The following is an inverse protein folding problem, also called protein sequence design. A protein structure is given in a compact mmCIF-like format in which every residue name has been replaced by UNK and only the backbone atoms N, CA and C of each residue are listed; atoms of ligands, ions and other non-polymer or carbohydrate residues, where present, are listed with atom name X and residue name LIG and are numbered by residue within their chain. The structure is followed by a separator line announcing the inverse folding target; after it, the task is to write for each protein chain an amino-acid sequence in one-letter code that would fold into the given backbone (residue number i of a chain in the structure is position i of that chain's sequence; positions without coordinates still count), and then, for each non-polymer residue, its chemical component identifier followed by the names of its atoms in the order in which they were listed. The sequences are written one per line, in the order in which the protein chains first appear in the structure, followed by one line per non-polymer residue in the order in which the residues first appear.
data_IF_726925074766
#
_entry.id   IF_726925074766
#
_cell.length_a   1.000
_cell.length_b   1.000
_cell.length_c   1.000
_cell.angle_alpha   90.00
_cell.angle_beta   90.00
_cell.angle_gamma   90.00
#
_symmetry.space_group_name_H-M   'P 1'
#
loop_
_entity.id
_entity.type
_entity.pdbx_description
1 polymer ?
#
# COMPACT_ATOMS: atom_id res chain seq x y z
N UNK A 1 -51.99 -70.88 43.19
CA UNK A 1 -52.15 -69.90 42.08
C UNK A 1 -51.83 -69.16 42.18
N UNK A 2 -51.02 -69.09 40.67
CA UNK A 2 -50.52 -67.81 40.26
C UNK A 2 -50.84 -67.84 39.29
N UNK A 3 -51.23 -66.40 38.99
CA UNK A 3 -51.38 -65.43 37.41
C UNK A 3 -50.06 -64.85 36.98
N UNK A 4 -49.73 -65.38 36.20
CA UNK A 4 -48.56 -64.45 35.37
C UNK A 4 -49.15 -63.13 34.85
N UNK A 5 -48.68 -61.73 34.78
CA UNK A 5 -49.22 -60.82 33.91
C UNK A 5 -47.67 -60.82 33.38
N UNK A 6 -47.98 -60.64 31.86
CA UNK A 6 -47.46 -60.17 31.17
C UNK A 6 -47.45 -59.30 30.62
N UNK A 7 -46.18 -58.16 30.91
CA UNK A 7 -46.78 -56.39 30.52
C UNK A 7 -46.04 -56.50 28.78
N UNK A 8 -46.48 -56.18 27.93
CA UNK A 8 -46.17 -56.02 26.71
C UNK A 8 -45.71 -54.78 26.44
N UNK A 9 -44.38 -54.49 26.70
CA UNK A 9 -43.96 -52.93 25.72
C UNK A 9 -43.86 -53.06 24.53
N UNK A 10 -44.69 -51.21 24.16
CA UNK A 10 -45.27 -51.64 22.62
C UNK A 10 -44.29 -49.95 22.66
N UNK A 11 -42.82 -50.22 22.09
CA UNK A 11 -41.53 -49.33 21.38
C UNK A 11 -42.42 -49.22 20.20
N UNK A 12 -42.73 -47.27 20.59
CA UNK A 12 -43.11 -46.73 19.48
C UNK A 12 -41.77 -45.69 19.24
N UNK A 13 -41.59 -46.13 18.12
CA UNK A 13 -40.28 -45.43 17.19
C UNK A 13 -40.77 -44.43 16.42
N UNK A 14 -40.66 -42.77 17.10
CA UNK A 14 -40.70 -41.81 16.68
C UNK A 14 -39.08 -41.63 15.47
N UNK A 15 -39.87 -41.68 14.29
CA UNK A 15 -38.85 -41.49 13.70
C UNK A 15 -39.04 -39.84 12.91
N UNK A 16 -37.70 -39.05 13.96
CA UNK A 16 -37.75 -37.79 13.85
C UNK A 16 -36.89 -37.55 12.36
N UNK A 17 -37.47 -37.35 11.50
CA UNK A 17 -37.11 -37.42 9.96
C UNK A 17 -36.48 -35.11 9.89
N UNK A 18 -35.06 -35.41 9.98
CA UNK A 18 -34.02 -34.20 10.20
C UNK A 18 -34.44 -33.81 8.67
N UNK A 19 -35.30 -32.81 8.24
CA UNK A 19 -35.17 -31.67 7.20
C UNK A 19 -34.01 -30.59 7.67
N UNK A 20 -32.96 -31.15 7.29
CA UNK A 20 -31.58 -30.27 7.34
C UNK A 20 -32.24 -29.32 6.41
N UNK A 21 -32.38 -28.13 6.00
CA UNK A 21 -32.29 -26.83 5.49
C UNK A 21 -31.56 -26.74 4.91
N UNK A 22 -31.04 -26.91 3.58
CA UNK A 22 -29.99 -26.56 3.11
C UNK A 22 -30.02 -24.88 2.99
N UNK A 23 -29.15 -24.49 3.96
CA UNK A 23 -28.89 -22.86 4.12
C UNK A 23 -28.22 -22.98 2.63
N UNK A 24 -28.45 -22.04 1.96
CA UNK A 24 -27.97 -22.03 0.57
C UNK A 24 -26.48 -21.32 1.23
N UNK A 25 -25.44 -22.02 0.74
CA UNK A 25 -23.97 -21.79 0.49
C UNK A 25 -23.80 -20.55 -0.46
N UNK A 26 -23.80 -19.38 0.11
CA UNK A 26 -23.32 -18.34 -0.38
C UNK A 26 -21.95 -18.21 -1.08
N UNK A 27 -21.88 -18.47 -2.51
CA UNK A 27 -20.56 -18.41 -2.62
C UNK A 27 -19.68 -17.15 -2.62
N UNK A 28 -18.51 -17.67 -1.88
CA UNK A 28 -17.86 -16.53 -0.87
C UNK A 28 -17.13 -15.85 -2.06
N UNK A 29 -17.89 -14.80 -2.43
CA UNK A 29 -17.32 -12.95 -3.15
C UNK A 29 -16.06 -13.63 -3.96
N UNK A 30 -15.28 -13.61 -4.64
CA UNK A 30 -14.03 -13.38 -5.32
C UNK A 30 -13.02 -12.71 -4.17
N UNK A 31 -12.34 -12.76 -3.35
CA UNK A 31 -11.47 -11.77 -2.77
C UNK A 31 -10.92 -10.61 -3.60
N UNK A 32 -10.81 -9.52 -3.27
CA UNK A 32 -10.07 -8.37 -3.66
C UNK A 32 -8.49 -8.43 -3.58
N UNK A 33 -8.15 -8.36 -5.02
CA UNK A 33 -6.56 -8.59 -5.16
C UNK A 33 -5.78 -7.20 -5.03
N UNK A 34 -4.98 -7.25 -4.04
CA UNK A 34 -4.35 -5.34 -3.94
C UNK A 34 -2.57 -5.67 -4.04
N UNK A 35 -2.23 -4.91 -5.31
CA UNK A 35 -0.77 -5.03 -5.66
C UNK A 35 -0.31 -3.54 -5.27
N UNK A 36 0.13 -3.58 -3.82
CA UNK A 36 1.16 -2.34 -3.60
C UNK A 36 2.57 -1.99 -4.24
N UNK A 37 2.31 -1.19 -4.75
CA UNK A 37 3.37 -0.44 -5.80
C UNK A 37 4.01 0.73 -4.94
N UNK A 38 4.76 0.61 -3.92
CA UNK A 38 5.69 1.72 -3.05
C UNK A 38 7.19 2.22 -4.10
N UNK A 39 6.92 3.56 -4.50
CA UNK A 39 7.99 4.53 -5.13
C UNK A 39 8.81 5.43 -4.75
N UNK A 40 9.49 5.67 -4.82
CA UNK A 40 10.40 6.29 -4.19
C UNK A 40 10.15 7.77 -4.88
N UNK A 41 8.95 8.78 -5.39
CA UNK A 41 9.01 10.13 -5.77
C UNK A 41 9.38 10.32 -6.57
N UNK A 42 9.27 10.07 -8.22
CA UNK A 42 10.15 10.25 -9.09
C UNK A 42 10.03 11.66 -9.18
N UNK A 43 9.02 12.74 -8.50
CA UNK A 43 9.34 14.05 -8.77
C UNK A 43 10.60 14.56 -8.06
N UNK A 44 10.64 13.82 -6.85
CA UNK A 44 11.43 14.22 -5.63
C UNK A 44 11.22 15.39 -5.38
N UNK A 45 9.78 15.78 -4.78
CA UNK A 45 9.55 17.32 -4.05
C UNK A 45 10.32 18.17 -3.02
N UNK A 46 11.41 16.71 -2.31
CA UNK A 46 11.94 17.33 -1.48
C UNK A 46 11.36 17.23 0.02
N UNK A 47 9.84 16.73 0.04
CA UNK A 47 9.35 16.43 1.48
C UNK A 47 9.53 15.24 2.11
N UNK A 48 10.22 14.77 1.89
CA UNK A 48 10.80 13.29 2.35
C UNK A 48 12.37 13.88 3.35
N UNK A 49 12.47 12.40 4.00
CA UNK A 49 13.76 13.02 5.36
C UNK A 49 14.64 12.37 4.40
N UNK A 50 15.26 11.55 3.48
CA UNK A 50 15.48 11.32 2.26
C UNK A 50 16.26 12.41 1.06
N UNK A 51 16.88 12.88 1.39
CA UNK A 51 16.98 14.10 0.14
C UNK A 51 17.73 12.82 -1.01
N UNK A 52 17.65 12.30 -2.12
CA UNK A 52 18.27 12.22 -2.81
C UNK A 52 18.38 12.65 -4.83
N UNK A 53 19.62 12.73 -5.11
CA UNK A 53 19.65 13.35 -6.58
C UNK A 53 18.84 12.20 -7.50
N UNK A 54 17.67 12.75 -7.86
CA UNK A 54 16.81 11.58 -9.03
C UNK A 54 17.57 11.91 -10.07
N UNK A 55 17.41 10.87 -11.17
CA UNK A 55 17.89 10.96 -12.28
C UNK A 55 16.30 11.79 -12.96
N UNK A 56 16.80 12.16 -13.88
CA UNK A 56 15.65 13.13 -15.00
C UNK A 56 14.47 11.75 -15.64
N UNK A 57 13.48 11.66 -14.90
CA UNK A 57 12.31 10.62 -15.40
C UNK A 57 12.22 10.91 -16.80
N UNK A 58 12.08 12.51 -16.95
CA UNK A 58 12.17 12.48 -18.12
C UNK A 58 12.78 12.44 -19.61
N UNK A 59 13.84 11.70 -19.42
CA UNK A 59 14.87 11.82 -20.09
C UNK A 59 14.54 10.24 -21.11
N UNK A 60 15.22 9.95 -22.39
CA UNK A 60 14.66 9.13 -23.56
C UNK A 60 14.73 7.85 -22.52
N UNK A 61 16.02 7.97 -22.21
CA UNK A 61 16.00 6.39 -21.40
C UNK A 61 15.44 6.12 -20.60
N UNK A 62 14.76 7.27 -19.21
CA UNK A 62 14.41 6.68 -18.42
C UNK A 62 12.78 6.35 -18.95
N UNK A 63 12.06 7.21 -19.59
CA UNK A 63 10.94 7.28 -20.53
C UNK A 63 11.06 5.54 -20.97
N UNK A 64 11.93 4.96 -21.71
CA UNK A 64 11.99 3.59 -22.16
C UNK A 64 11.77 2.58 -20.87
N UNK A 65 12.99 2.91 -19.59
CA UNK A 65 12.14 1.97 -18.58
C UNK A 65 10.90 1.97 -18.11
N UNK A 66 10.65 3.34 -17.75
CA UNK A 66 9.29 3.75 -17.47
C UNK A 66 7.83 2.41 -18.14
N UNK A 67 8.18 2.58 -19.64
CA UNK A 67 7.58 2.11 -20.34
C UNK A 67 7.70 0.80 -19.82
N UNK A 68 8.48 -0.04 -19.65
CA UNK A 68 8.87 -1.33 -19.60
C UNK A 68 8.01 -1.58 -18.11
N UNK A 69 8.41 -0.86 -16.94
CA UNK A 69 7.46 -1.10 -15.67
C UNK A 69 6.07 -0.93 -16.03
N UNK A 70 5.32 0.15 -16.85
CA UNK A 70 4.24 -0.15 -17.06
C UNK A 70 3.68 -1.25 -17.74
N UNK A 71 4.45 -1.83 -18.50
CA UNK A 71 4.17 -3.45 -19.42
C UNK A 71 4.04 -4.30 -18.45
N UNK A 72 4.66 -4.15 -17.80
CA UNK A 72 4.83 -5.62 -16.73
C UNK A 72 3.70 -5.36 -15.86
N UNK A 73 3.13 -4.23 -14.87
CA UNK A 73 2.60 -3.86 -14.28
C UNK A 73 0.78 -4.41 -15.20
N UNK A 74 1.08 -4.07 -16.51
CA UNK A 74 -0.39 -4.73 -16.87
C UNK A 74 -0.67 -5.93 -17.02
N UNK A 75 0.33 -6.77 -16.59
CA UNK A 75 0.32 -7.88 -16.48
C UNK A 75 -0.85 -8.63 -15.52
N UNK A 76 -0.42 -7.74 -14.51
CA UNK A 76 -1.40 -7.60 -13.53
C UNK A 76 -3.15 -7.82 -13.96
N UNK A 77 -3.30 -7.19 -14.83
CA UNK A 77 -4.76 -6.93 -15.28
C UNK A 77 -5.50 -5.66 -14.14
N UNK A 78 -4.74 -4.55 -13.39
CA UNK A 78 -6.07 -4.30 -12.53
C UNK A 78 -7.22 -4.12 -12.72
N UNK A 79 -8.40 -3.91 -12.25
CA UNK A 79 -9.61 -3.41 -12.68
C UNK A 79 -9.51 -1.78 -12.34
N UNK A 80 -9.08 -1.10 -10.94
CA UNK A 80 -8.92 0.01 -10.65
C UNK A 80 -6.97 -0.03 -10.13
N UNK A 81 -6.88 1.49 -10.63
CA UNK A 81 -5.88 1.98 -10.26
C UNK A 81 -5.89 3.12 -9.19
N UNK A 82 -5.28 3.15 -7.74
CA UNK A 82 -5.21 3.96 -6.67
C UNK A 82 -3.89 4.73 -6.43
N UNK A 83 -3.76 5.54 -6.36
CA UNK A 83 -2.86 6.65 -6.23
C UNK A 83 -2.81 7.49 -5.16
N UNK A 84 -1.66 8.17 -4.65
CA UNK A 84 -0.84 8.83 -4.01
C UNK A 84 -2.04 10.34 -3.95
N UNK A 85 -2.89 10.59 -3.92
CA UNK A 85 -3.53 11.95 -4.32
C UNK A 85 -5.12 12.50 -3.50
N UNK A 86 -5.23 13.19 -3.09
CA UNK A 86 -6.73 13.23 -2.10
C UNK A 86 -7.46 13.36 -2.78
N UNK A 87 -8.78 12.30 -1.82
CA UNK A 87 -10.11 12.49 -2.87
C UNK A 87 -10.77 13.34 -2.91
N UNK A 88 -10.39 14.44 -2.76
CA UNK A 88 -10.75 16.24 -3.02
C UNK A 88 -10.37 16.65 -4.08
N UNK A 89 -9.34 16.27 -4.47
CA UNK A 89 -8.40 15.99 -5.86
C UNK A 89 -9.20 15.42 -7.24
N UNK A 90 -10.25 14.86 -6.97
CA UNK A 90 -10.60 13.63 -7.94
C UNK A 90 -11.13 14.30 -9.15
N UNK A 91 -11.91 15.47 -9.16
CA UNK A 91 -12.25 16.24 -10.63
C UNK A 91 -10.78 16.85 -11.34
N UNK A 92 -9.65 17.27 -10.70
CA UNK A 92 -8.46 17.56 -11.09
C UNK A 92 -7.78 16.61 -12.04
N UNK A 93 -7.43 15.45 -11.00
CA UNK A 93 -6.90 14.34 -11.76
C UNK A 93 -7.82 13.83 -12.71
N UNK A 94 -9.11 14.11 -12.93
CA UNK A 94 -9.99 13.04 -13.99
C UNK A 94 -9.22 13.99 -15.18
N UNK A 95 -9.28 15.61 -15.29
CA UNK A 95 -9.14 16.43 -15.50
C UNK A 95 -8.07 16.53 -16.95
N UNK A 96 -6.83 16.04 -15.83
CA UNK A 96 -5.42 16.07 -16.14
C UNK A 96 -5.29 14.55 -16.93
N UNK A 97 -6.05 13.82 -16.69
CA UNK A 97 -5.99 12.42 -17.04
C UNK A 97 -6.58 12.73 -18.27
N UNK A 98 -7.70 12.69 -18.78
CA UNK A 98 -8.82 12.91 -20.13
C UNK A 98 -7.87 13.79 -21.05
N UNK A 99 -6.95 15.11 -20.39
CA UNK A 99 -6.68 15.93 -21.38
C UNK A 99 -4.97 15.33 -21.91
N UNK A 100 -4.85 14.13 -20.99
CA UNK A 100 -3.52 12.97 -21.00
C UNK A 100 -4.09 12.20 -22.53
N UNK A 101 -5.04 11.85 -22.40
CA UNK A 101 -5.67 10.31 -23.02
C UNK A 101 -6.16 11.41 -24.81
N UNK A 102 -6.57 12.62 -24.39
CA UNK A 102 -6.54 13.33 -25.75
C UNK A 102 -5.12 13.99 -26.50
N UNK A 103 -4.08 14.04 -25.72
CA UNK A 103 -2.80 14.36 -26.47
C UNK A 103 -2.35 15.67 -26.12
N UNK A 104 -3.52 16.53 -25.41
CA UNK A 104 -3.52 17.78 -24.94
C UNK A 104 -2.37 18.30 -23.76
N UNK A 105 -2.04 17.19 -23.17
CA UNK A 105 -0.96 17.11 -21.98
C UNK A 105 -0.03 16.17 -22.01
N UNK A 106 1.44 16.62 -21.61
CA UNK A 106 2.21 16.61 -21.47
C UNK A 106 2.88 15.45 -20.01
N UNK A 107 3.27 14.35 -19.70
CA UNK A 107 3.21 14.28 -18.52
C UNK A 107 5.01 14.90 -17.65
N UNK A 108 4.39 15.30 -16.59
CA UNK A 108 5.33 16.03 -15.69
C UNK A 108 6.13 14.81 -14.86
N UNK A 109 7.29 14.79 -13.97
CA UNK A 109 7.48 13.85 -13.18
C UNK A 109 7.05 13.17 -12.44
N UNK A 110 5.85 13.04 -11.93
CA UNK A 110 5.12 12.57 -10.62
C UNK A 110 4.76 11.36 -11.07
N UNK A 111 5.00 10.08 -10.70
CA UNK A 111 4.59 8.73 -10.61
C UNK A 111 3.20 8.50 -10.70
N UNK A 112 2.17 8.95 -10.32
CA UNK A 112 0.81 9.07 -10.57
C UNK A 112 0.25 9.05 -11.99
N UNK A 113 1.47 10.03 -12.76
CA UNK A 113 1.50 10.28 -14.31
C UNK A 113 1.91 9.36 -14.87
N UNK A 114 3.29 9.42 -14.26
CA UNK A 114 4.64 8.38 -15.27
C UNK A 114 4.01 6.39 -15.23
N UNK A 115 3.21 6.35 -14.08
CA UNK A 115 3.36 4.96 -14.07
C UNK A 115 1.67 4.86 -14.16
N UNK A 116 0.43 5.94 -13.25
CA UNK A 116 -0.98 5.44 -13.34
C UNK A 116 -1.45 5.86 -14.79
N UNK A 117 -1.42 6.78 -15.14
CA UNK A 117 -1.91 7.44 -16.13
C UNK A 117 -1.07 6.47 -17.67
N UNK A 118 -0.13 6.15 -17.50
CA UNK A 118 -0.17 5.61 -18.70
C UNK A 118 -0.84 3.91 -18.96
N UNK A 119 -0.23 3.51 -17.49
CA UNK A 119 -1.39 2.25 -17.26
C UNK A 119 -2.91 1.96 -17.50
N UNK A 120 -3.16 3.38 -16.57
CA UNK A 120 -4.64 3.48 -17.37
C UNK A 120 -5.02 3.75 -18.78
N UNK A 121 -4.38 4.66 -19.18
CA UNK A 121 -4.79 4.84 -21.24
C UNK A 121 -4.53 3.45 -21.64
N UNK A 122 -3.43 2.40 -21.01
CA UNK A 122 -2.83 0.99 -21.59
C UNK A 122 -4.30 0.30 -22.06
N UNK A 123 -4.68 0.39 -20.55
CA UNK A 123 -6.16 -0.60 -20.01
C UNK A 123 -7.24 -0.09 -20.51
N UNK A 124 -7.43 1.20 -20.86
CA UNK A 124 -8.25 1.81 -20.83
C UNK A 124 -9.44 2.37 -19.82
N UNK A 125 -9.02 2.36 -19.04
CA UNK A 125 -9.42 3.13 -17.37
C UNK A 125 -9.93 4.53 -17.82
N UNK A 126 -11.32 4.36 -17.25
CA UNK A 126 -12.36 6.29 -17.68
C UNK A 126 -11.25 6.98 -16.72
N UNK A 127 -10.62 6.40 -15.53
CA UNK A 127 -10.34 7.02 -14.60
C UNK A 127 -9.09 6.45 -13.30
N UNK A 128 -8.19 7.09 -12.49
CA UNK A 128 -7.44 7.27 -11.62
C UNK A 128 -8.28 7.28 -10.12
N UNK A 129 -8.17 6.51 -8.93
CA UNK A 129 -8.31 6.57 -7.61
C UNK A 129 -8.13 7.20 -7.13
N UNK A 130 -7.95 8.73 -6.73
CA UNK A 130 -6.79 9.24 -5.12
C UNK A 130 -7.53 9.06 -4.04
N UNK A 131 -6.70 8.05 -3.03
CA UNK A 131 -7.10 7.21 -2.04
C UNK A 131 -6.47 8.01 -0.65
N UNK A 132 -5.37 9.17 -1.38
CA UNK A 132 -4.42 9.59 -0.03
C UNK A 132 -5.42 10.26 1.01
N UNK A 133 -4.66 10.64 2.58
CA UNK A 133 -5.16 11.09 3.48
C UNK A 133 -4.44 12.01 4.35
N UNK A 134 -4.63 13.78 4.52
CA UNK A 134 -3.83 14.68 5.02
C UNK A 134 -3.84 14.58 6.01
N UNK A 135 -2.56 13.91 7.10
CA UNK A 135 -2.06 13.55 8.01
C UNK A 135 -0.55 14.55 8.52
N UNK A 136 -1.47 14.64 9.96
CA UNK A 136 -0.06 15.22 10.71
C UNK A 136 1.10 13.87 10.74
N UNK A 137 2.17 15.02 10.69
CA UNK A 137 3.70 14.42 10.76
C UNK A 137 4.71 14.87 11.70
N UNK A 138 3.87 15.15 13.49
CA UNK A 138 5.10 16.01 14.03
C UNK A 138 6.49 16.01 14.50
N UNK A 139 7.18 15.75 13.72
CA UNK A 139 8.42 15.85 13.36
C UNK A 139 9.84 16.29 14.77
N UNK A 140 9.44 17.91 13.77
CA UNK A 140 9.62 18.38 15.12
C UNK A 140 9.75 18.28 16.70
N UNK A 141 8.59 18.25 16.42
CA UNK A 141 8.62 18.38 18.36
C UNK A 141 9.55 17.05 18.76
N UNK A 142 9.45 16.12 18.31
CA UNK A 142 10.36 14.90 18.58
C UNK A 142 12.12 15.10 18.09
N UNK A 143 12.55 15.68 17.26
CA UNK A 143 13.28 16.22 17.35
C UNK A 143 14.24 17.14 18.18
N UNK A 144 12.98 18.10 18.46
CA UNK A 144 13.24 18.99 19.99
C UNK A 144 13.35 18.51 20.71
N UNK A 145 12.93 17.26 21.45
CA UNK A 145 12.40 16.84 22.80
C UNK A 145 13.91 15.79 22.70
N UNK A 146 14.65 15.40 21.53
CA UNK A 146 15.67 14.15 21.58
C UNK A 146 16.97 14.97 21.62
N UNK A 147 16.73 16.36 20.48
CA UNK A 147 18.12 16.96 21.10
C UNK A 147 18.30 17.55 22.58
N UNK A 148 17.61 17.91 23.63
CA UNK A 148 17.57 17.97 24.72
C UNK A 148 17.87 16.83 25.64
N UNK A 149 17.43 15.75 25.46
CA UNK A 149 17.36 14.64 26.05
C UNK A 149 17.72 13.17 25.84
N UNK A 150 18.05 13.18 24.25
CA UNK A 150 17.96 11.72 23.83
C UNK A 150 19.08 11.66 22.69
N UNK A 151 20.61 12.59 22.72
CA UNK A 151 21.47 12.63 21.55
C UNK A 151 22.16 11.54 21.19
N UNK A 152 21.88 10.01 21.71
CA UNK A 152 22.09 8.68 21.12
C UNK A 152 20.94 8.91 19.88
N UNK A 153 19.62 9.22 19.95
CA UNK A 153 18.85 8.97 19.16
C UNK A 153 19.05 10.13 17.73
N UNK A 154 19.25 11.33 18.26
CA UNK A 154 19.85 11.97 17.33
C UNK A 154 21.13 11.50 16.37
N UNK A 155 21.78 10.88 17.16
CA UNK A 155 23.37 10.62 16.17
C UNK A 155 22.31 9.05 15.60
N UNK A 156 21.95 8.31 16.18
CA UNK A 156 21.18 7.21 14.97
C UNK A 156 20.49 8.20 13.85
N UNK A 157 19.36 8.50 13.90
CA UNK A 157 18.60 9.29 12.97
C UNK A 157 19.62 9.61 11.92
N UNK A 158 20.69 10.52 12.38
CA UNK A 158 21.81 11.07 11.21
C UNK A 158 22.36 10.18 10.93
N UNK A 159 22.83 8.95 11.18
CA UNK A 159 23.74 7.93 10.61
C UNK A 159 22.70 7.08 9.56
N UNK A 160 21.33 6.92 10.12
CA UNK A 160 20.78 6.00 9.04
C UNK A 160 19.88 7.23 7.99
N UNK A 161 20.00 8.33 7.77
CA UNK A 161 19.72 9.11 7.18
C UNK A 161 20.56 9.73 5.97
N UNK A 162 21.85 9.80 5.99
CA UNK A 162 22.85 9.33 5.65
C UNK A 162 22.66 8.22 4.87
N UNK A 163 22.71 7.42 5.75
CA UNK A 163 23.16 5.59 4.89
C UNK A 163 21.95 5.99 3.67
N UNK A 164 20.57 6.03 4.28
CA UNK A 164 19.59 5.74 3.36
C UNK A 164 19.99 6.92 1.84
N UNK A 165 20.39 8.16 2.32
CA UNK A 165 20.95 9.06 0.79
C UNK A 165 21.87 8.57 0.41
N UNK A 166 23.36 7.90 0.80
CA UNK A 166 23.91 7.58 0.00
C UNK A 166 23.52 6.43 -1.22
N UNK A 167 22.23 5.28 -0.49
CA UNK A 167 22.14 4.22 -0.71
C UNK A 167 21.03 4.41 -2.16
N UNK A 168 20.51 5.72 -1.73
CA UNK A 168 19.26 5.89 -2.47
C UNK A 168 20.14 6.69 -3.79
N UNK A 169 21.26 7.49 -3.90
CA UNK A 169 21.89 8.25 -4.83
C UNK A 169 22.37 7.32 -5.62
N UNK A 170 23.25 6.03 -4.82
CA UNK A 170 23.95 5.02 -5.85
C UNK A 170 23.13 4.24 -6.34
N UNK A 171 21.90 4.14 -5.58
CA UNK A 171 20.73 2.91 -6.94
C UNK A 171 20.24 3.73 -8.00
N UNK A 172 20.11 5.15 -7.81
CA UNK A 172 19.87 6.18 -9.21
C UNK A 172 21.15 6.26 -10.43
N UNK A 173 22.24 5.78 -9.67
CA UNK A 173 23.22 6.18 -11.08
C UNK A 173 23.65 4.45 -11.28
N UNK A 174 23.28 3.48 -10.56
CA UNK A 174 23.34 1.88 -11.08
C UNK A 174 22.60 1.19 -11.63
N UNK A 175 21.12 1.46 -11.60
CA UNK A 175 19.97 0.99 -11.38
C UNK A 175 18.99 1.30 -12.51
N UNK A 176 18.23 0.63 -13.05
CA UNK A 176 16.98 1.48 -14.25
C UNK A 176 16.01 1.05 -13.16
N UNK A 177 15.13 2.17 -13.79
CA UNK A 177 13.61 2.82 -12.25
C UNK A 177 13.28 1.16 -12.06
N UNK A 178 12.75 0.36 -13.03
CA UNK A 178 12.54 -1.39 -13.18
C UNK A 178 13.30 -1.99 -11.65
N UNK A 179 14.23 -1.88 -11.62
CA UNK A 179 15.36 -2.21 -10.44
C UNK A 179 15.35 -1.35 -9.65
N UNK A 180 15.37 -0.11 -9.41
CA UNK A 180 15.12 0.82 -8.24
C UNK A 180 13.82 0.10 -7.40
N UNK A 181 12.36 -0.51 -8.42
CA UNK A 181 11.43 -0.21 -7.62
C UNK A 181 11.06 -1.57 -6.77
N UNK A 182 12.12 -2.41 -7.91
CA UNK A 182 12.02 -3.90 -7.21
C UNK A 182 12.72 -4.14 -5.93
N UNK A 183 13.78 -3.11 -5.57
CA UNK A 183 14.92 -2.98 -4.37
C UNK A 183 13.54 -2.44 -3.32
N UNK A 184 12.81 -1.09 -3.70
CA UNK A 184 12.15 -0.56 -2.82
C UNK A 184 10.97 -0.94 -2.41
N UNK A 185 10.73 -2.49 -3.06
CA UNK A 185 9.30 -3.16 -2.54
C UNK A 185 9.76 -5.03 -2.29
N UNK A 186 11.24 -4.91 -2.07
CA UNK A 186 11.66 -5.71 -1.48
C UNK A 186 10.99 -5.76 0.14
N UNK A 187 11.21 -6.98 0.65
CA UNK A 187 10.44 -7.15 2.08
C UNK A 187 11.53 -6.73 2.96
N UNK A 188 12.96 -6.80 2.83
CA UNK A 188 13.80 -7.02 3.47
C UNK A 188 13.85 -5.78 3.74
N UNK A 189 13.67 -5.01 2.78
CA UNK A 189 14.11 -2.97 2.38
C UNK A 189 13.37 -2.61 3.17
N UNK A 190 12.02 -2.99 2.97
CA UNK A 190 10.97 -2.20 3.64
C UNK A 190 10.63 -2.53 5.35
N UNK A 191 11.19 -3.57 5.73
CA UNK A 191 10.93 -3.66 6.88
C UNK A 191 12.39 -3.16 8.05
N UNK A 192 13.62 -3.30 7.10
CA UNK A 192 14.21 -2.34 7.85
C UNK A 192 14.06 -0.56 7.54
N UNK A 193 13.64 -0.26 6.55
CA UNK A 193 12.82 1.27 6.37
C UNK A 193 11.67 1.66 7.51
N UNK A 194 10.65 0.58 7.85
CA UNK A 194 9.80 0.22 8.48
C UNK A 194 10.65 0.80 10.08
N UNK A 195 11.56 -0.59 10.28
CA UNK A 195 12.22 -0.50 11.88
C UNK A 195 12.84 0.90 12.36
N UNK A 196 13.26 1.83 11.18
CA UNK A 196 13.50 3.20 11.51
C UNK A 196 12.24 3.99 12.22
N UNK A 197 11.32 3.85 11.35
CA UNK A 197 10.11 4.72 11.84
C UNK A 197 9.88 3.96 13.48
N UNK A 198 10.17 2.71 13.73
CA UNK A 198 9.60 2.15 14.72
C UNK A 198 10.45 2.60 16.17
N UNK A 199 11.90 3.26 16.01
CA UNK A 199 12.66 3.56 16.76
C UNK A 199 12.16 5.14 17.37
N UNK A 200 11.73 5.51 16.68
CA UNK A 200 10.52 6.95 16.88
C UNK A 200 10.09 6.89 18.38
N UNK A 201 9.12 5.30 18.85
CA UNK A 201 8.44 4.94 19.87
C UNK A 201 9.13 5.24 21.04
N UNK A 202 10.41 5.26 21.02
CA UNK A 202 11.19 5.10 22.49
C UNK A 202 11.58 6.38 22.97
N UNK A 203 11.48 7.78 22.10
CA UNK A 203 11.70 8.91 22.45
C UNK A 203 10.52 9.71 22.81
N UNK A 204 11.20 9.85 24.70
CA UNK A 204 10.10 10.38 25.64
C UNK A 204 9.36 9.27 26.23
N UNK A 205 9.56 7.89 26.04
CA UNK A 205 8.95 6.65 26.46
C UNK A 205 8.67 7.02 27.75
N UNK A 206 7.53 7.06 29.05
CA UNK A 206 7.69 7.28 30.52
C UNK A 206 7.56 8.59 30.26
N UNK A 207 7.21 9.67 29.46
CA UNK A 207 7.11 11.01 30.07
C UNK A 207 6.23 11.83 29.05
N UNK A 208 6.69 12.29 28.24
CA UNK A 208 6.08 13.20 26.80
C UNK A 208 5.10 11.96 25.65
N UNK A 209 5.56 11.50 25.69
CA UNK A 209 5.66 9.86 24.58
C UNK A 209 5.86 10.86 22.93
N UNK A 210 6.18 11.96 22.78
CA UNK A 210 6.08 12.63 21.83
C UNK A 210 6.47 11.55 20.31
N UNK A 211 7.79 10.73 20.46
CA UNK A 211 7.74 10.00 19.51
C UNK A 211 6.56 8.81 19.44
N UNK A 212 5.57 8.29 20.12
CA UNK A 212 4.96 7.30 20.01
C UNK A 212 3.25 8.28 18.84
N UNK A 213 3.57 9.52 19.67
CA UNK A 213 2.31 10.38 19.15
C UNK A 213 2.87 10.59 17.29
N UNK A 214 3.95 10.57 17.43
CA UNK A 214 4.70 10.73 16.00
C UNK A 214 3.86 9.02 14.79
N UNK A 215 4.02 8.24 15.63
CA UNK A 215 4.05 6.81 14.96
C UNK A 215 2.48 7.36 15.06
N UNK A 216 1.91 7.08 15.74
CA UNK A 216 0.27 7.39 16.29
C UNK A 216 -0.45 8.00 14.75
N UNK A 217 0.04 8.91 14.82
CA UNK A 217 0.02 10.12 13.41
C UNK A 217 -0.02 9.62 11.97
N UNK A 218 1.54 8.78 12.14
CA UNK A 218 1.30 8.06 10.80
C UNK A 218 0.69 6.98 10.50
N UNK A 219 -0.22 6.32 11.48
CA UNK A 219 -0.52 4.92 11.23
C UNK A 219 -1.93 5.77 11.28
N UNK A 220 -2.48 6.88 11.60
CA UNK A 220 -3.73 7.32 11.13
C UNK A 220 -4.13 7.53 10.01
N UNK A 221 -3.06 8.29 9.56
CA UNK A 221 -3.13 8.66 8.11
C UNK A 221 -2.90 7.21 7.04
N UNK A 222 -2.13 5.96 7.23
CA UNK A 222 -2.51 4.73 6.93
C UNK A 222 -3.62 3.99 6.77
N UNK A 223 -4.27 3.87 8.12
CA UNK A 223 -5.64 3.79 8.29
C UNK A 223 -6.92 4.12 7.33
N UNK A 224 -6.74 6.10 7.31
CA UNK A 224 -7.18 6.51 6.45
C UNK A 224 -7.49 6.06 4.59
N UNK A 225 -5.67 5.73 4.31
CA UNK A 225 -6.11 5.49 3.38
C UNK A 225 -6.24 4.10 3.36
N UNK A 226 -5.86 2.99 4.03
CA UNK A 226 -6.92 2.16 3.61
C UNK A 226 -8.55 1.88 4.08
N UNK A 227 -8.98 2.91 4.67
CA UNK A 227 -10.31 3.48 4.71
C UNK A 227 -10.57 3.45 3.17
N UNK A 228 -9.89 4.52 2.61
CA UNK A 228 -10.56 4.99 0.99
C UNK A 228 -9.90 3.74 0.35
N UNK A 229 -9.29 3.10 0.40
CA UNK A 229 -9.17 1.71 -0.47
C UNK A 229 -10.05 0.71 -0.42
N UNK A 230 -10.57 0.48 0.60
CA UNK A 230 -12.11 -0.39 1.11
C UNK A 230 -13.07 0.26 0.61
N UNK A 231 -13.18 1.60 0.44
CA UNK A 231 -14.32 2.70 -0.26
C UNK A 231 -14.94 2.15 -1.47
N UNK A 232 -13.36 2.09 -2.26
CA UNK A 232 -13.42 1.85 -4.34
C UNK A 232 -13.26 0.32 -4.04
N UNK A 233 -13.36 -0.61 -3.29
CA UNK A 233 -13.39 -1.80 -3.71
C UNK A 233 -14.31 -2.74 -3.39
N UNK A 234 -14.59 -3.32 -4.86
CA UNK A 234 -15.99 -4.32 -5.01
C UNK A 234 -15.20 -5.51 -5.00
N UNK A 235 -16.12 -6.71 -4.99
CA UNK A 235 -15.38 -8.31 -4.72
C UNK A 235 -15.10 -8.62 -6.33
N UNK A 236 -13.85 -9.47 -5.96
CA UNK A 236 -13.43 -9.28 -7.53
C UNK A 236 -12.60 -8.84 -8.04
N UNK A 237 -12.46 -7.61 -7.85
CA UNK A 237 -11.56 -6.42 -8.00
C UNK A 237 -10.07 -6.64 -8.02
N UNK A 238 -9.54 -6.41 -8.89
CA UNK A 238 -7.52 -6.19 -8.80
C UNK A 238 -7.31 -4.73 -8.97
N UNK A 239 -6.78 -4.65 -8.02
CA UNK A 239 -6.48 -3.26 -7.70
C UNK A 239 -4.56 -3.11 -7.46
N UNK A 240 -4.71 -2.33 -8.42
CA UNK A 240 -3.17 -1.35 -7.95
C UNK A 240 -2.78 -0.30 -7.26
N UNK A 241 -2.32 -0.18 -6.38
CA UNK A 241 -1.90 0.63 -5.53
C UNK A 241 -0.58 1.27 -5.99
N UNK A 242 -0.54 2.71 -6.19
CA UNK A 242 0.47 3.31 -6.31
C UNK A 242 0.95 4.02 -5.26
N UNK A 243 1.86 4.57 -4.56
CA UNK A 243 2.27 4.88 -3.34
C UNK A 243 3.26 5.18 -2.91
N UNK A 244 3.66 6.42 -2.09
CA UNK A 244 5.25 5.85 -1.44
C UNK A 244 5.68 4.92 -0.75
N UNK A 245 6.68 4.41 -0.87
CA UNK A 245 7.15 3.06 -0.39
C UNK A 245 7.31 3.06 1.29
N UNK A 246 7.09 4.34 1.49
CA UNK A 246 7.06 4.13 3.18
C UNK A 246 5.71 4.20 3.91
N UNK A 247 4.88 3.90 2.95
CA UNK A 247 3.20 3.57 3.14
C UNK A 247 3.40 2.01 3.21
N UNK A 248 3.85 1.28 2.68
CA UNK A 248 3.92 -0.01 1.89
C UNK A 248 3.56 -0.84 3.23
N UNK A 249 4.62 -0.95 4.31
CA UNK A 249 4.76 -2.11 5.34
C UNK A 249 3.35 -1.83 6.03
N UNK A 250 2.60 -0.67 6.41
CA UNK A 250 1.37 -0.57 7.15
C UNK A 250 -0.07 -1.22 6.20
N UNK A 251 0.29 -0.45 5.05
CA UNK A 251 -0.72 -1.25 3.88
C UNK A 251 -0.96 -2.38 3.85
N UNK A 252 0.31 -3.42 3.39
CA UNK A 252 0.64 -4.65 3.38
C UNK A 252 0.19 -5.60 4.54
N UNK A 253 0.62 -4.88 6.00
CA UNK A 253 -0.16 -5.52 7.08
C UNK A 253 -1.57 -5.52 6.88
N UNK A 254 -2.27 -4.25 6.61
CA UNK A 254 -3.58 -4.23 6.69
C UNK A 254 -4.40 -5.04 5.76
N UNK A 255 -3.84 -4.55 4.40
CA UNK A 255 -4.63 -5.70 3.47
C UNK A 255 -4.55 -7.35 3.74
N UNK A 256 -3.50 -7.90 4.34
CA UNK A 256 -2.85 -9.05 4.48
C UNK A 256 -3.97 -9.73 5.66
N UNK A 257 -4.37 -8.50 6.44
CA UNK A 257 -5.17 -8.60 7.96
C UNK A 257 -6.32 -8.79 7.53
N UNK A 258 -6.91 -8.37 6.27
CA UNK A 258 -8.33 -8.00 5.68
C UNK A 258 -9.06 -9.64 5.48
N UNK A 259 -10.09 -10.27 5.88
CA UNK A 259 -10.88 -10.88 5.33
C UNK A 259 -11.30 -11.55 3.86
N UNK A 260 -11.30 -10.33 3.04
CA UNK A 260 -11.97 -10.46 1.83
C UNK A 260 -10.79 -9.58 1.24
N UNK A 261 -9.68 -9.15 1.50
CA UNK A 261 -8.70 -8.86 0.64
C UNK A 261 -7.14 -9.47 0.67
N UNK A 262 -6.54 -9.74 -0.35
CA UNK A 262 -5.35 -10.54 -0.62
C UNK A 262 -4.46 -9.73 -1.30
N UNK A 263 -3.01 -9.40 -0.57
CA UNK A 263 -1.79 -9.06 -1.20
C UNK A 263 -1.52 -9.46 -2.29
N UNK A 264 -0.85 -9.11 -3.24
CA UNK A 264 -0.19 -9.78 -4.70
C UNK A 264 1.42 -9.44 -3.97
N UNK A 265 2.19 -10.58 -4.25
CA UNK A 265 3.30 -9.80 -4.67
C UNK A 265 3.51 -9.14 -5.85
N UNK A 266 4.42 -7.56 -5.65
CA UNK A 266 4.67 -6.50 -6.53
C UNK A 266 6.11 -7.33 -7.49
N UNK A 267 7.07 -8.03 -7.02
CA UNK A 267 8.18 -8.45 -7.18
C UNK A 267 7.73 -9.18 -8.66
N UNK A 268 6.41 -9.75 -8.51
CA UNK A 268 5.66 -10.69 -9.81
C UNK A 268 5.52 -9.98 -10.95
N UNK A 269 4.78 -8.45 -10.90
CA UNK A 269 4.67 -7.56 -11.85
C UNK A 269 5.91 -6.32 -12.45
N UNK A 270 6.70 -6.61 -11.96
CA UNK A 270 8.04 -5.27 -12.24
C UNK A 270 9.03 -6.73 -13.20
N UNK A 271 9.74 -5.76 -13.84
CA UNK A 271 10.71 -6.02 -15.06
C UNK A 271 11.75 -7.15 -13.93
N UNK A 272 11.73 -7.92 -14.46
CA UNK A 272 13.15 -8.94 -14.40
C UNK A 272 14.34 -9.03 -15.68
N UNK A 273 15.06 -8.48 -15.15
CA UNK A 273 16.66 -8.05 -16.21
C UNK A 273 16.55 -9.18 -17.21
#
# INVERSE_FOLDING_TARGET
MSKDLRTVILLVLVAVASTQALVPQTSAADPVQVLVLGTYHFANPGLDVVKMEVADVLSETKQAEIRAVVEALARFRPTKIAVEDMPDSAEELDQLYEAYRSGEYELSRNETQQLGFRLASMLDHPRLHPIDHQGEFPFQAVMQYAQDHDPEFVDFLQKERARMTSEANRRQKENTIGEILRLSNDRQELAWEHGVYMRFAAVAAGDTYVGAELLTKWYERNIHIFSNLQNIAEPGDRILLIMGSGHAPILRELITSHPEMRLVDTLDYLPRD
#
